data_IF_893460049260
#
_entry.id   IF_893460049260
#
_cell.length_a   1.000
_cell.length_b   1.000
_cell.length_c   1.000
_cell.angle_alpha   90.00
_cell.angle_beta   90.00
_cell.angle_gamma   90.00
#
_symmetry.space_group_name_H-M   'P 1'
#
loop_
_entity.id
_entity.type
_entity.pdbx_description
1 polymer ?
#
# COMPACT_ATOMS: atom_id res chain seq x y z
N UNK A 1 -0.60 1.51 34.26
CA UNK A 1 -1.83 2.06 33.36
C UNK A 1 -0.91 2.66 32.22
N UNK A 2 -1.24 2.51 30.96
CA UNK A 2 -0.62 2.37 29.83
C UNK A 2 -0.37 3.89 29.75
N UNK A 3 0.30 5.24 29.28
CA UNK A 3 0.80 6.51 29.36
C UNK A 3 0.83 7.07 28.15
N UNK A 4 0.76 6.21 27.17
CA UNK A 4 1.37 6.20 25.50
C UNK A 4 1.02 5.13 24.72
N UNK A 5 -0.30 5.63 23.97
CA UNK A 5 -0.91 4.58 22.83
C UNK A 5 -0.30 4.02 21.46
N UNK A 6 0.13 3.47 20.79
CA UNK A 6 0.53 3.91 19.38
C UNK A 6 -1.12 2.85 18.57
N UNK A 7 -2.09 2.59 19.10
CA UNK A 7 -3.09 2.11 18.37
C UNK A 7 -4.10 2.89 19.17
N UNK A 8 -5.12 2.93 18.65
CA UNK A 8 -6.57 3.47 18.71
C UNK A 8 -7.49 2.59 19.90
N UNK A 9 -7.14 1.36 19.76
CA UNK A 9 -7.95 0.08 20.40
C UNK A 9 -7.45 0.12 22.01
N UNK A 10 -6.14 0.89 22.17
CA UNK A 10 -5.41 0.85 23.32
C UNK A 10 -5.71 2.58 24.33
N UNK A 11 -6.50 3.02 23.68
CA UNK A 11 -7.09 4.63 24.61
C UNK A 11 -8.20 3.92 25.98
N UNK A 12 -8.07 4.39 26.36
CA UNK A 12 -8.90 4.21 28.06
C UNK A 12 -10.04 4.51 27.54
N UNK A 13 -11.02 3.79 27.64
CA UNK A 13 -12.27 3.80 27.66
C UNK A 13 -13.39 5.08 27.71
N UNK A 14 -12.37 6.03 29.00
CA UNK A 14 -13.25 7.58 29.19
C UNK A 14 -12.86 8.14 28.01
N UNK A 15 -12.26 8.27 27.21
CA UNK A 15 -11.60 9.16 25.88
C UNK A 15 -11.35 8.86 24.29
N UNK A 16 -12.04 7.11 24.77
CA UNK A 16 -12.04 6.26 23.01
C UNK A 16 -13.00 6.72 22.17
N UNK A 17 -14.24 7.13 23.34
CA UNK A 17 -15.69 7.60 22.59
C UNK A 17 -15.11 8.83 22.02
N UNK A 18 -14.71 9.84 22.18
CA UNK A 18 -14.62 11.33 22.01
C UNK A 18 -13.43 11.29 20.88
N UNK A 19 -12.31 10.68 20.62
CA UNK A 19 -11.82 10.39 19.61
C UNK A 19 -11.82 9.56 18.42
N UNK A 20 -12.73 8.77 18.61
CA UNK A 20 -13.32 7.88 17.74
C UNK A 20 -14.32 8.51 16.83
N UNK A 21 -14.94 9.64 17.69
CA UNK A 21 -16.28 9.97 16.94
C UNK A 21 -16.09 11.37 16.00
N UNK A 22 -14.80 12.07 16.73
CA UNK A 22 -13.97 12.72 16.13
C UNK A 22 -13.27 12.15 14.89
N UNK A 23 -13.02 10.82 14.77
CA UNK A 23 -12.00 10.98 13.34
C UNK A 23 -12.54 10.64 12.46
N UNK A 24 -12.59 11.15 11.18
CA UNK A 24 -12.83 11.01 9.79
C UNK A 24 -12.64 9.60 9.43
N UNK A 25 -13.37 9.23 8.53
CA UNK A 25 -13.40 7.68 7.56
C UNK A 25 -11.75 7.91 7.21
N UNK A 26 -10.97 9.10 6.39
CA UNK A 26 -9.93 8.90 5.84
C UNK A 26 -9.43 9.56 6.94
N UNK A 27 -9.24 9.73 8.14
CA UNK A 27 -8.01 10.14 9.09
C UNK A 27 -7.48 8.90 9.87
N UNK A 28 -6.25 8.92 10.07
CA UNK A 28 -5.46 8.19 10.60
C UNK A 28 -4.87 8.40 12.06
N UNK A 29 -5.09 7.03 12.96
CA UNK A 29 -5.04 7.61 14.54
C UNK A 29 -3.52 7.47 14.32
N UNK A 30 -2.36 8.14 14.90
CA UNK A 30 -1.33 7.74 15.21
C UNK A 30 -0.58 7.49 16.46
N UNK A 31 -0.85 8.39 17.43
CA UNK A 31 -0.18 7.97 18.69
C UNK A 31 -0.75 9.23 19.74
N UNK A 32 -1.17 8.71 21.12
CA UNK A 32 -1.54 9.53 22.21
C UNK A 32 -0.80 9.00 23.23
N UNK A 33 -0.84 10.22 23.92
CA UNK A 33 -0.08 10.31 25.57
C UNK A 33 -0.83 11.37 26.42
N UNK A 34 -0.13 10.47 27.69
CA UNK A 34 -1.28 11.22 28.73
C UNK A 34 -0.44 12.41 29.22
N UNK A 35 -0.79 13.31 29.70
CA UNK A 35 -0.85 14.84 30.22
C UNK A 35 -1.63 15.01 31.57
N UNK A 36 -0.84 15.99 31.91
CA UNK A 36 -1.18 16.91 33.53
C UNK A 36 -1.19 18.17 32.74
N UNK A 37 -2.72 18.92 33.15
CA UNK A 37 -2.60 20.38 32.90
C UNK A 37 -3.67 20.79 34.22
N UNK A 38 -3.01 21.93 34.25
CA UNK A 38 -3.57 22.75 35.87
C UNK A 38 -2.99 22.72 37.06
N UNK A 39 -2.13 21.98 36.95
CA UNK A 39 -2.00 21.13 38.58
C UNK A 39 -2.45 20.20 38.64
N UNK A 40 -2.07 19.33 40.19
CA UNK A 40 -2.10 17.51 40.06
C UNK A 40 -3.68 17.48 39.61
N UNK A 41 -4.74 17.72 39.53
CA UNK A 41 -6.14 17.27 39.65
C UNK A 41 -6.54 16.87 38.39
N UNK A 42 -6.24 17.39 36.92
CA UNK A 42 -6.54 17.36 35.72
C UNK A 42 -5.92 16.23 34.74
N UNK A 43 -6.49 14.89 34.35
CA UNK A 43 -5.90 14.54 33.71
C UNK A 43 -6.11 14.68 32.18
N UNK A 44 -5.15 14.81 31.18
CA UNK A 44 -5.56 14.88 29.91
C UNK A 44 -5.10 14.34 28.90
N UNK A 45 -5.04 13.55 27.78
CA UNK A 45 -4.91 13.15 26.71
C UNK A 45 -4.13 13.99 25.63
N UNK A 46 -3.26 14.13 24.83
CA UNK A 46 -3.17 14.48 23.48
C UNK A 46 -3.12 13.05 22.53
N UNK A 47 -3.72 13.34 21.21
CA UNK A 47 -3.89 12.05 20.46
C UNK A 47 -3.34 12.84 19.19
N UNK A 48 -2.81 12.37 18.70
CA UNK A 48 -2.19 12.75 17.11
C UNK A 48 -2.81 11.99 16.12
N UNK A 49 -3.53 12.77 14.83
CA UNK A 49 -3.78 11.88 13.77
C UNK A 49 -3.16 12.34 12.52
N UNK A 50 -3.87 11.98 11.29
CA UNK A 50 -3.22 12.58 9.81
C UNK A 50 -3.43 13.92 10.12
N UNK A 51 -4.56 14.57 11.01
CA UNK A 51 -5.09 15.68 10.47
C UNK A 51 -4.93 16.40 11.31
N UNK A 52 -5.50 16.27 12.59
CA UNK A 52 -5.61 16.75 14.05
C UNK A 52 -4.74 16.35 14.78
N UNK A 53 -4.51 17.34 16.15
CA UNK A 53 -4.36 17.40 17.40
C UNK A 53 -4.79 17.48 18.21
N UNK A 54 -5.81 15.86 18.98
CA UNK A 54 -6.96 16.27 19.72
C UNK A 54 -6.28 16.42 21.24
N UNK A 55 -6.83 17.23 22.12
CA UNK A 55 -6.63 17.19 23.61
C UNK A 55 -7.92 16.92 24.08
N UNK A 56 -7.80 15.89 24.96
CA UNK A 56 -9.17 15.47 25.75
C UNK A 56 -8.96 15.56 27.18
N UNK A 57 -8.97 16.42 27.73
CA UNK A 57 -9.52 17.22 29.19
C UNK A 57 -10.77 16.28 30.14
N UNK A 58 -10.42 14.65 30.85
CA UNK A 58 -10.97 14.41 31.42
C UNK A 58 -11.03 15.13 32.72
N UNK A 59 -12.56 15.90 33.11
CA UNK A 59 -12.97 16.09 34.27
C UNK A 59 -14.01 15.37 35.36
N UNK A 60 -13.62 15.26 36.44
CA UNK A 60 -14.70 14.30 37.43
C UNK A 60 -16.44 14.42 37.03
N UNK A 61 -16.81 15.34 36.09
CA UNK A 61 -18.28 15.38 35.92
C UNK A 61 -18.31 15.68 34.55
N UNK A 62 -17.19 15.94 33.54
CA UNK A 62 -17.68 15.84 31.85
C UNK A 62 -15.99 15.88 31.23
N UNK A 63 -15.79 15.51 29.84
CA UNK A 63 -14.86 15.29 29.17
C UNK A 63 -14.88 16.54 28.16
N UNK A 64 -13.91 17.43 28.02
CA UNK A 64 -13.73 18.64 27.03
C UNK A 64 -13.09 18.30 25.95
N UNK A 65 -13.61 17.69 24.83
CA UNK A 65 -12.12 17.65 23.35
C UNK A 65 -12.33 18.98 23.14
N UNK A 66 -11.03 19.15 22.55
CA UNK A 66 -10.03 20.53 21.79
C UNK A 66 -9.19 19.67 20.24
N UNK A 67 -10.01 20.33 19.06
CA UNK A 67 -9.30 19.94 18.27
C UNK A 67 -8.83 20.83 17.32
N UNK A 68 -7.10 20.85 17.51
CA UNK A 68 -6.04 21.37 16.69
C UNK A 68 -5.84 21.08 15.73
N UNK A 69 -6.38 21.25 14.11
CA UNK A 69 -5.98 21.04 12.97
C UNK A 69 -4.49 20.61 12.56
N UNK A 70 -3.72 19.96 12.31
CA UNK A 70 -2.60 20.55 11.90
C UNK A 70 -2.00 21.21 11.37
N UNK A 71 -2.84 21.68 10.30
CA UNK A 71 -2.55 22.67 9.35
C UNK A 71 -2.67 23.98 9.52
N UNK A 72 -2.87 24.09 11.38
CA UNK A 72 -2.94 25.75 11.57
C UNK A 72 -1.88 25.27 12.85
N UNK A 73 -0.39 24.16 13.23
CA UNK A 73 0.66 24.18 13.59
C UNK A 73 1.62 24.76 12.96
N UNK A 74 2.55 26.02 13.75
CA UNK A 74 3.19 26.60 13.59
C UNK A 74 4.80 25.71 13.69
N UNK A 75 4.69 25.32 15.12
CA UNK A 75 6.02 24.99 15.92
C UNK A 75 5.51 24.05 16.53
N UNK A 76 6.22 23.06 17.23
CA UNK A 76 6.38 21.99 18.24
C UNK A 76 7.60 21.99 18.53
N UNK A 77 7.90 22.61 20.04
CA UNK A 77 9.00 22.34 20.92
C UNK A 77 8.78 21.45 21.82
N UNK A 78 10.14 21.20 22.37
CA UNK A 78 10.09 20.70 23.44
C UNK A 78 10.98 20.40 24.11
N UNK A 79 11.34 20.43 26.08
CA UNK A 79 11.83 20.48 26.72
C UNK A 79 12.16 19.46 27.22
N UNK A 80 13.05 19.04 28.37
CA UNK A 80 13.04 18.18 29.42
C UNK A 80 12.91 19.13 30.77
N UNK A 81 12.04 18.24 31.43
CA UNK A 81 11.73 18.82 32.52
C UNK A 81 12.11 17.73 34.12
N UNK A 82 13.18 17.83 34.27
CA UNK A 82 13.88 17.32 35.05
C UNK A 82 13.32 17.45 36.91
N UNK A 83 11.86 16.37 36.85
CA UNK A 83 11.46 15.90 38.31
C UNK A 83 12.29 15.05 39.24
N UNK A 84 12.53 15.01 40.06
CA UNK A 84 13.55 13.62 40.98
C UNK A 84 12.34 12.86 40.91
N UNK A 85 12.53 11.58 40.42
CA UNK A 85 11.91 10.26 40.15
C UNK A 85 10.53 10.50 39.03
N UNK A 86 10.68 11.23 38.64
CA UNK A 86 10.00 11.11 36.77
C UNK A 86 10.67 12.12 35.41
N UNK A 87 10.46 10.97 34.70
CA UNK A 87 11.31 11.75 33.15
C UNK A 87 10.45 12.21 32.80
N UNK A 88 9.97 13.47 32.55
CA UNK A 88 8.66 14.49 31.89
C UNK A 88 9.32 15.17 30.25
N UNK A 89 8.36 15.15 29.78
CA UNK A 89 8.73 16.85 28.82
C UNK A 89 8.13 17.64 29.07
N UNK A 90 8.14 18.79 28.66
CA UNK A 90 7.47 19.48 28.14
C UNK A 90 7.09 20.06 26.74
N UNK A 91 5.82 20.10 26.19
CA UNK A 91 5.56 19.97 25.08
C UNK A 91 4.99 21.56 24.78
N UNK A 92 5.42 22.56 23.93
CA UNK A 92 4.81 23.28 23.83
C UNK A 92 4.55 23.52 21.98
N UNK A 93 3.03 23.94 21.73
CA UNK A 93 2.39 23.32 20.62
C UNK A 93 1.94 25.06 20.13
N UNK A 94 2.89 25.97 19.17
CA UNK A 94 2.14 27.17 18.38
C UNK A 94 1.42 26.79 17.57
N UNK A 95 0.10 27.54 17.29
CA UNK A 95 -0.99 27.44 16.31
C UNK A 95 -0.30 29.06 15.50
N UNK A 96 -0.91 29.33 14.77
CA UNK A 96 -1.47 30.69 13.94
C UNK A 96 -1.89 31.63 15.07
N UNK A 97 -2.95 31.33 15.77
CA UNK A 97 -3.82 31.95 16.93
C UNK A 97 -3.43 32.08 18.37
N UNK A 98 -3.02 31.11 18.52
CA UNK A 98 -2.34 30.51 19.87
C UNK A 98 -1.51 29.75 20.42
N UNK A 99 -0.95 29.42 21.58
CA UNK A 99 0.33 28.92 22.35
C UNK A 99 -0.73 27.92 23.20
N UNK A 100 -0.01 26.51 23.18
CA UNK A 100 -0.53 25.33 24.19
C UNK A 100 0.65 25.24 24.93
N UNK A 101 0.82 24.37 25.70
CA UNK A 101 1.81 24.60 26.88
C UNK A 101 1.44 23.16 27.61
N UNK A 102 2.25 21.91 27.57
CA UNK A 102 1.64 20.12 27.98
C UNK A 102 2.79 19.78 28.59
N UNK A 103 2.57 19.23 30.03
CA UNK A 103 3.39 18.19 30.45
C UNK A 103 3.27 16.51 30.30
N UNK A 104 3.60 16.16 29.03
CA UNK A 104 3.82 14.97 28.61
C UNK A 104 4.61 13.66 29.63
N UNK A 105 3.94 12.53 29.46
CA UNK A 105 5.20 11.76 29.61
C UNK A 105 5.81 10.79 28.52
N UNK A 106 6.23 11.50 28.72
CA UNK A 106 7.24 10.96 27.09
C UNK A 106 8.57 10.68 27.47
N UNK A 107 9.17 10.07 28.01
CA UNK A 107 10.36 9.98 28.05
C UNK A 107 11.61 9.60 27.03
N UNK A 108 11.36 8.81 26.53
CA UNK A 108 11.93 9.00 25.12
C UNK A 108 11.68 9.42 23.89
N UNK A 109 10.88 10.37 23.74
CA UNK A 109 10.47 11.44 23.12
C UNK A 109 9.40 11.33 21.40
N UNK A 110 8.95 9.46 21.90
CA UNK A 110 8.58 8.88 21.14
C UNK A 110 6.97 9.87 20.32
N UNK A 111 6.21 10.37 21.23
CA UNK A 111 5.30 10.65 21.31
C UNK A 111 5.45 12.40 20.31
N UNK A 112 6.28 12.80 20.64
CA UNK A 112 6.79 14.07 19.93
C UNK A 112 7.51 14.07 18.83
N UNK A 113 8.27 12.95 18.45
CA UNK A 113 8.72 12.78 16.91
C UNK A 113 7.30 12.01 16.40
N UNK A 114 6.08 11.44 16.67
CA UNK A 114 4.78 11.46 16.12
C UNK A 114 4.34 13.20 15.85
N UNK A 115 3.96 13.69 16.47
CA UNK A 115 4.15 14.77 16.23
C UNK A 115 4.27 15.70 15.16
N UNK A 116 5.40 15.44 15.23
CA UNK A 116 6.68 16.55 14.46
C UNK A 116 6.27 16.11 13.06
N UNK A 117 6.55 14.60 13.07
CA UNK A 117 6.10 14.02 11.63
C UNK A 117 4.82 14.10 11.14
N UNK A 118 4.11 13.89 11.99
CA UNK A 118 2.47 14.60 11.60
C UNK A 118 2.98 16.48 11.42
N UNK A 119 3.02 16.94 12.09
CA UNK A 119 3.11 18.18 11.15
C UNK A 119 4.04 18.68 10.28
N UNK A 120 5.15 18.18 10.02
CA UNK A 120 6.10 17.93 8.53
C UNK A 120 5.36 17.15 7.48
N UNK A 121 4.06 16.46 7.31
CA UNK A 121 2.91 16.19 6.60
C UNK A 121 2.07 17.12 5.89
N UNK A 122 1.86 18.02 6.87
CA UNK A 122 1.21 19.53 6.37
C UNK A 122 1.43 20.91 5.82
N UNK A 123 1.08 21.18 4.92
CA UNK A 123 1.40 22.43 4.90
C UNK A 123 1.27 23.48 5.69
N UNK A 124 2.85 24.52 5.82
CA UNK A 124 2.78 25.14 6.90
C UNK A 124 1.53 26.41 6.47
N UNK A 125 0.54 26.64 7.60
CA UNK A 125 -0.42 27.48 8.09
C UNK A 125 -0.10 29.14 7.39
N UNK A 126 1.35 29.49 7.95
CA UNK A 126 1.46 31.08 7.17
C UNK A 126 1.78 30.59 5.74
N UNK A 127 2.08 29.70 4.65
CA UNK A 127 1.72 30.12 3.27
C UNK A 127 0.23 29.59 3.05
N UNK A 128 -0.58 28.95 3.73
CA UNK A 128 -2.05 28.90 3.68
C UNK A 128 -2.69 30.36 3.84
N UNK A 129 -2.16 31.35 4.49
CA UNK A 129 -2.78 32.52 4.64
C UNK A 129 -1.73 33.63 4.63
N UNK A 130 -2.14 34.65 3.63
CA UNK A 130 -0.83 35.95 2.85
C UNK A 130 -1.31 37.09 4.03
N UNK A 131 -2.29 36.99 5.18
CA UNK A 131 -2.26 37.77 6.59
C UNK A 131 -1.20 37.87 7.94
N UNK A 132 -0.36 36.62 7.64
CA UNK A 132 0.31 36.16 8.36
C UNK A 132 1.42 36.70 8.20
N UNK A 133 2.89 36.82 8.90
CA UNK A 133 3.87 37.28 8.64
C UNK A 133 4.82 35.72 8.71
N UNK A 134 5.26 36.12 6.80
CA UNK A 134 6.24 34.35 6.97
C UNK A 134 7.36 34.59 7.23
N UNK A 135 7.96 33.38 8.14
CA UNK A 135 9.28 32.82 8.31
C UNK A 135 9.29 32.55 6.76
N UNK A 136 10.17 33.34 6.61
CA UNK A 136 10.64 31.99 4.91
C UNK A 136 11.38 30.78 5.38
N UNK A 137 12.34 31.48 6.09
CA UNK A 137 13.65 30.10 6.34
C UNK A 137 12.77 28.87 7.15
N UNK A 138 11.93 29.51 7.89
CA UNK A 138 11.04 28.33 8.49
C UNK A 138 10.08 27.78 7.46
N UNK A 139 9.09 28.41 6.35
CA UNK A 139 8.51 27.79 5.70
C UNK A 139 9.24 27.22 4.33
N UNK A 140 10.49 27.51 3.97
CA UNK A 140 11.07 27.05 2.86
C UNK A 140 11.83 25.51 4.05
N UNK A 141 11.91 25.22 5.07
CA UNK A 141 12.06 23.73 5.78
C UNK A 141 11.08 23.09 5.68
N UNK A 142 9.67 23.30 6.17
CA UNK A 142 8.60 23.01 6.03
C UNK A 142 8.48 22.02 4.26
N UNK A 143 8.55 22.88 3.49
CA UNK A 143 8.51 22.58 2.04
C UNK A 143 9.53 21.33 1.79
N UNK A 144 10.47 21.40 2.38
CA UNK A 144 11.59 20.61 2.05
C UNK A 144 11.07 19.23 3.05
N UNK A 145 10.17 19.01 4.32
CA UNK A 145 10.03 18.15 5.12
C UNK A 145 9.09 16.98 4.15
N UNK A 146 8.05 17.98 3.76
CA UNK A 146 7.24 17.61 2.83
C UNK A 146 7.39 16.59 1.60
N UNK A 147 8.43 17.31 0.90
CA UNK A 147 9.07 16.81 -0.01
C UNK A 147 9.67 15.34 0.37
N UNK A 148 10.72 15.29 1.74
CA UNK A 148 10.63 13.90 1.87
C UNK A 148 10.04 13.51 2.28
N UNK A 149 8.69 13.57 3.27
CA UNK A 149 7.12 12.58 3.18
C UNK A 149 7.28 12.10 1.95
N UNK A 150 6.68 12.67 1.42
CA UNK A 150 6.58 12.64 -0.37
C UNK A 150 7.28 11.29 -1.16
N UNK A 151 8.01 11.53 -0.82
CA UNK A 151 9.74 10.42 -1.42
C UNK A 151 9.66 9.14 -0.56
N UNK A 152 9.11 9.38 0.70
CA UNK A 152 9.34 8.20 1.56
C UNK A 152 7.73 7.83 1.11
N UNK A 153 6.80 8.12 1.06
CA UNK A 153 5.74 7.57 0.62
C UNK A 153 5.91 6.72 -0.92
N UNK A 154 6.65 7.22 -1.56
CA UNK A 154 6.94 6.88 -2.83
C UNK A 154 7.47 5.71 -2.93
N UNK A 155 8.75 5.30 -1.89
CA UNK A 155 9.45 4.39 -1.65
C UNK A 155 8.54 3.02 -0.82
N UNK A 156 7.64 3.62 -0.18
CA UNK A 156 6.49 2.58 0.44
C UNK A 156 6.03 2.38 -0.71
N UNK A 157 5.62 2.78 -1.78
CA UNK A 157 4.42 2.57 -3.01
C UNK A 157 3.38 3.32 -2.61
N UNK A 158 3.23 4.01 -1.69
CA UNK A 158 1.93 4.93 -1.72
C UNK A 158 1.92 6.04 -2.40
N UNK A 159 1.58 5.44 -3.66
CA UNK A 159 1.27 6.74 -4.89
C UNK A 159 1.17 7.87 -4.67
N UNK A 160 -0.42 7.80 -4.12
CA UNK A 160 -1.42 8.68 -3.99
C UNK A 160 -1.49 9.37 -2.73
N UNK A 161 -0.70 9.04 -2.02
CA UNK A 161 -0.20 10.29 -0.87
C UNK A 161 1.13 10.92 -1.22
N UNK A 162 2.26 9.93 -1.59
CA UNK A 162 3.50 10.60 -2.32
C UNK A 162 2.89 12.03 -3.49
N UNK A 163 1.47 11.56 -4.06
CA UNK A 163 1.12 12.63 -5.24
C UNK A 163 0.56 14.07 -4.49
N UNK A 164 0.10 13.67 -3.17
CA UNK A 164 -0.56 14.56 -2.41
C UNK A 164 0.17 15.77 -1.69
N UNK A 165 1.73 14.90 -1.20
CA UNK A 165 2.60 15.48 -0.66
C UNK A 165 3.02 16.45 -1.44
N UNK A 166 3.58 15.85 -2.68
CA UNK A 166 4.41 16.77 -4.04
C UNK A 166 3.12 17.91 -4.24
N UNK A 167 1.94 17.91 -4.36
CA UNK A 167 1.37 18.80 -4.43
C UNK A 167 1.36 20.25 -3.85
N UNK A 168 0.98 19.10 -1.92
CA UNK A 168 1.26 20.28 -1.18
C UNK A 168 2.86 20.68 -1.40
N UNK A 169 3.82 20.54 -0.90
CA UNK A 169 5.33 21.16 -1.49
C UNK A 169 5.30 21.89 -2.86
N UNK A 170 4.44 21.65 -3.92
CA UNK A 170 4.69 22.84 -5.16
C UNK A 170 4.12 24.08 -4.65
N UNK A 171 2.52 23.81 -3.85
CA UNK A 171 1.78 24.96 -3.33
C UNK A 171 2.84 25.78 -2.29
N UNK A 172 3.26 25.03 -1.44
CA UNK A 172 4.18 25.68 -0.65
C UNK A 172 5.41 26.81 -1.25
N UNK A 173 6.30 26.04 -2.06
CA UNK A 173 7.33 26.73 -2.50
C UNK A 173 6.92 27.96 -3.34
N UNK A 174 5.86 27.47 -3.85
CA UNK A 174 5.19 28.74 -4.90
C UNK A 174 4.98 30.07 -4.20
N UNK A 175 3.75 29.72 -3.31
CA UNK A 175 3.82 30.87 -1.94
C UNK A 175 5.23 31.59 -1.69
N UNK A 176 5.77 30.64 -1.35
CA UNK A 176 7.06 31.20 -0.67
C UNK A 176 8.16 32.11 -1.75
N UNK A 177 8.02 31.43 -3.10
CA UNK A 177 8.73 32.29 -4.50
C UNK A 177 8.16 33.41 -4.72
N UNK A 178 6.52 33.58 -4.33
CA UNK A 178 5.51 35.18 -4.57
C UNK A 178 5.77 35.91 -3.52
N UNK A 179 6.35 35.84 -2.19
CA UNK A 179 6.25 36.47 -0.89
C UNK A 179 7.68 37.21 -0.70
N UNK A 180 8.77 36.26 -1.58
CA UNK A 180 10.38 36.53 -1.60
C UNK A 180 10.82 37.86 -2.12
N UNK A 181 11.64 38.78 -1.55
CA UNK A 181 11.32 40.35 -2.32
C UNK A 181 11.88 40.14 -3.98
N UNK A 182 11.63 40.86 -4.74
CA UNK A 182 12.09 40.85 -6.16
C UNK A 182 13.86 40.58 -5.91
N UNK A 183 14.64 39.62 -6.62
CA UNK A 183 15.83 39.83 -6.64
C UNK A 183 16.76 38.91 -5.08
N UNK A 184 16.08 38.45 -4.54
CA UNK A 184 16.65 37.93 -3.62
C UNK A 184 17.02 36.17 -4.52
N UNK A 185 18.28 35.77 -3.92
CA UNK A 185 19.12 35.05 -4.07
C UNK A 185 18.40 33.77 -3.87
N UNK A 186 17.69 33.66 -3.34
CA UNK A 186 16.69 32.11 -3.06
C UNK A 186 15.78 31.65 -4.30
N UNK A 187 15.47 32.74 -5.20
CA UNK A 187 14.74 32.34 -6.10
C UNK A 187 15.29 31.30 -7.07
N UNK A 188 16.56 31.22 -7.31
CA UNK A 188 16.58 30.19 -7.92
C UNK A 188 16.81 28.94 -7.34
N UNK A 189 16.91 29.01 -6.28
CA UNK A 189 17.46 27.33 -5.41
C UNK A 189 15.83 26.94 -6.01
N UNK A 190 14.87 27.74 -4.92
CA UNK A 190 13.25 27.45 -5.02
C UNK A 190 12.87 27.49 -6.75
N UNK A 191 12.92 27.73 -7.45
CA UNK A 191 12.77 27.35 -9.26
C UNK A 191 12.86 26.21 -9.79
N UNK A 192 14.43 25.79 -9.21
CA UNK A 192 15.23 24.50 -9.75
C UNK A 192 14.38 23.06 -8.64
N UNK A 193 14.13 23.56 -7.72
CA UNK A 193 13.20 22.55 -6.16
C UNK A 193 12.19 22.23 -7.21
N UNK A 194 11.56 23.49 -7.58
CA UNK A 194 9.84 23.21 -8.10
C UNK A 194 10.09 22.48 -9.61
N UNK A 195 11.43 22.60 -10.35
CA UNK A 195 11.33 21.76 -11.07
C UNK A 195 11.32 20.24 -11.11
N UNK A 196 11.89 20.38 -9.63
CA UNK A 196 12.88 18.44 -9.67
C UNK A 196 11.49 18.14 -9.04
N UNK A 197 10.67 18.42 -8.16
CA UNK A 197 9.56 18.04 -7.46
C UNK A 197 8.26 17.86 -8.59
N UNK A 198 8.29 18.80 -9.64
CA UNK A 198 7.13 18.35 -10.51
C UNK A 198 7.50 17.43 -11.29
N UNK A 199 8.62 17.18 -11.69
CA UNK A 199 9.18 16.02 -12.45
C UNK A 199 9.27 15.08 -11.57
N UNK A 200 9.30 14.71 -10.69
CA UNK A 200 8.88 13.48 -9.70
C UNK A 200 7.69 13.31 -9.67
N UNK A 201 7.01 14.26 -9.26
CA UNK A 201 5.19 13.99 -9.65
C UNK A 201 4.85 13.24 -10.59
N UNK A 202 5.36 14.30 -11.47
CA UNK A 202 5.00 13.11 -13.01
C UNK A 202 5.48 12.10 -13.13
N UNK A 203 6.61 11.59 -13.01
CA UNK A 203 7.03 9.62 -12.84
C UNK A 203 6.05 9.43 -12.25
N UNK A 204 5.99 9.74 -10.70
CA UNK A 204 4.68 9.06 -10.03
C UNK A 204 3.10 8.74 -10.90
N UNK A 205 2.91 9.65 -12.12
CA UNK A 205 1.86 9.97 -12.35
C UNK A 205 1.73 8.56 -13.88
N UNK A 206 2.57 8.52 -14.40
CA UNK A 206 2.86 8.07 -15.33
C UNK A 206 3.32 6.41 -14.95
N UNK A 207 4.00 6.14 -13.84
CA UNK A 207 4.11 4.90 -13.37
C UNK A 207 2.93 4.55 -12.80
N UNK A 208 1.70 5.08 -12.51
CA UNK A 208 0.67 5.06 -11.95
C UNK A 208 -0.13 4.72 -13.45
N UNK A 209 -0.40 4.83 -13.95
CA UNK A 209 -0.98 5.12 -15.43
C UNK A 209 -0.78 3.55 -16.11
N UNK A 210 0.72 3.75 -16.19
CA UNK A 210 1.60 2.43 -16.41
C UNK A 210 0.92 0.98 -15.73
N UNK A 211 0.77 1.27 -14.70
CA UNK A 211 0.77 0.10 -13.23
C UNK A 211 -0.80 -0.06 -13.81
N UNK A 212 -1.97 0.71 -13.67
CA UNK A 212 -3.16 -0.02 -14.06
C UNK A 212 -3.40 -0.06 -15.53
N UNK A 213 -2.92 0.74 -16.49
CA UNK A 213 -3.00 -0.48 -17.69
C UNK A 213 -2.37 -1.91 -18.01
N UNK A 214 -0.69 -1.91 -17.31
CA UNK A 214 -0.69 -3.37 -16.92
C UNK A 214 -1.49 -4.21 -16.25
N UNK A 215 -2.07 -3.83 -14.82
CA UNK A 215 -3.35 -4.63 -14.31
C UNK A 215 -4.44 -4.97 -15.17
N UNK A 216 -4.90 -4.11 -16.13
CA UNK A 216 -6.04 -3.97 -16.87
C UNK A 216 -5.98 -5.21 -17.58
N UNK A 217 -4.94 -5.52 -18.30
CA UNK A 217 -4.18 -6.63 -19.56
C UNK A 217 -3.97 -7.71 -18.55
N UNK A 218 -3.36 -7.57 -17.54
CA UNK A 218 -2.84 -9.26 -17.11
C UNK A 218 -4.40 -9.77 -16.42
N UNK A 219 -5.31 -8.81 -16.17
CA UNK A 219 -6.40 -9.16 -15.70
C UNK A 219 -7.64 -9.66 -16.93
N UNK A 220 -7.03 -8.88 -18.18
CA UNK A 220 -8.02 -9.55 -19.29
C UNK A 220 -7.26 -10.80 -19.91
N UNK A 221 -6.27 -10.82 -19.58
CA UNK A 221 -5.43 -12.34 -19.97
C UNK A 221 -5.84 -13.18 -19.07
N UNK A 222 -5.66 -13.00 -17.85
CA UNK A 222 -5.89 -14.01 -16.82
C UNK A 222 -7.48 -14.67 -17.22
N UNK A 223 -8.43 -13.70 -17.28
CA UNK A 223 -9.87 -13.98 -17.52
C UNK A 223 -10.01 -15.02 -18.76
N UNK A 224 -9.11 -14.72 -20.00
CA UNK A 224 -8.94 -15.98 -20.88
C UNK A 224 -8.19 -17.13 -20.79
N UNK A 225 -7.08 -16.91 -19.73
CA UNK A 225 -6.69 -18.14 -19.79
C UNK A 225 -7.90 -19.03 -18.61
N UNK A 226 -8.38 -18.69 -17.86
CA UNK A 226 -8.94 -19.53 -16.89
C UNK A 226 -10.21 -20.13 -17.75
N UNK A 227 -10.77 -19.02 -18.33
CA UNK A 227 -11.83 -19.46 -19.36
C UNK A 227 -11.79 -20.73 -20.44
N UNK A 228 -10.16 -20.38 -20.88
CA UNK A 228 -9.96 -21.45 -21.89
C UNK A 228 -9.47 -23.06 -21.04
N UNK A 229 -9.04 -22.79 -20.10
CA UNK A 229 -9.10 -24.12 -18.80
C UNK A 229 -10.23 -24.33 -18.90
N UNK A 230 -11.11 -23.82 -18.62
CA UNK A 230 -12.86 -24.51 -18.85
C UNK A 230 -13.23 -25.10 -19.94
N UNK A 231 -13.11 -24.39 -20.94
CA UNK A 231 -13.46 -24.68 -22.51
C UNK A 231 -12.69 -26.25 -22.75
N UNK A 232 -11.48 -26.39 -21.92
CA UNK A 232 -10.57 -27.51 -22.75
C UNK A 232 -10.86 -28.49 -21.69
N UNK A 233 -11.24 -28.40 -20.60
CA UNK A 233 -12.06 -29.50 -19.93
C UNK A 233 -13.33 -30.25 -20.10
N UNK A 234 -14.14 -29.12 -21.10
CA UNK A 234 -15.10 -29.38 -21.07
C UNK A 234 -15.18 -30.27 -22.47
N UNK A 235 -14.00 -30.24 -23.60
CA UNK A 235 -14.02 -30.66 -24.58
C UNK A 235 -14.57 -29.52 -25.85
N UNK A 236 -14.56 -28.18 -25.39
CA UNK A 236 -14.63 -27.52 -26.28
C UNK A 236 -13.66 -26.57 -26.88
N UNK A 237 -12.94 -27.45 -27.67
CA UNK A 237 -11.70 -27.27 -28.15
C UNK A 237 -11.68 -26.07 -29.16
N UNK A 238 -12.58 -25.72 -29.73
CA UNK A 238 -12.74 -24.03 -30.77
C UNK A 238 -12.58 -23.55 -29.55
N UNK A 239 -13.32 -23.41 -28.56
CA UNK A 239 -13.18 -22.09 -27.62
C UNK A 239 -11.93 -21.94 -26.77
N UNK A 240 -11.54 -23.04 -26.42
CA UNK A 240 -10.34 -23.53 -26.04
C UNK A 240 -9.03 -22.84 -26.39
N UNK A 241 -9.42 -22.76 -27.66
CA UNK A 241 -7.58 -22.80 -28.59
C UNK A 241 -8.20 -20.95 -28.79
N UNK A 242 -9.33 -20.80 -28.93
CA UNK A 242 -9.30 -19.37 -29.31
C UNK A 242 -9.12 -18.38 -27.81
N UNK A 243 -9.51 -19.26 -27.42
CA UNK A 243 -9.66 -18.33 -25.28
C UNK A 243 -7.66 -18.45 -25.27
N UNK A 244 -7.33 -19.59 -25.39
CA UNK A 244 -5.31 -19.47 -25.08
C UNK A 244 -4.81 -18.68 -25.90
N UNK A 245 -5.11 -18.39 -27.34
CA UNK A 245 -4.26 -17.17 -28.46
C UNK A 245 -4.84 -15.96 -27.90
N UNK A 246 -5.82 -15.53 -27.32
CA UNK A 246 -6.41 -13.79 -26.26
C UNK A 246 -5.46 -14.19 -25.30
N UNK A 247 -5.28 -14.92 -24.25
CA UNK A 247 -4.65 -15.35 -23.29
C UNK A 247 -3.18 -14.96 -23.42
N UNK A 248 -2.69 -15.43 -24.53
CA UNK A 248 -1.05 -15.37 -25.22
C UNK A 248 -1.03 -13.98 -25.50
N UNK A 249 -1.78 -13.35 -26.15
CA UNK A 249 -1.61 -11.81 -26.63
C UNK A 249 -1.74 -11.38 -25.85
N UNK A 250 -2.37 -11.44 -24.95
CA UNK A 250 -2.56 -10.45 -23.89
C UNK A 250 -2.01 -9.97 -22.93
N UNK A 251 -1.20 -11.40 -22.66
CA UNK A 251 0.11 -11.93 -21.64
C UNK A 251 1.07 -10.95 -22.14
N UNK A 252 1.19 -11.03 -23.62
CA UNK A 252 2.62 -10.31 -24.52
C UNK A 252 2.46 -8.95 -24.69
N UNK A 253 1.21 -8.77 -24.94
CA UNK A 253 1.27 -7.16 -24.69
C UNK A 253 1.23 -6.25 -22.99
N UNK A 254 0.81 -7.20 -22.14
CA UNK A 254 1.38 -6.68 -20.64
C UNK A 254 2.80 -6.84 -20.19
N UNK A 255 3.58 -7.60 -20.99
CA UNK A 255 5.09 -7.89 -20.88
C UNK A 255 5.29 -6.52 -21.36
N UNK A 256 5.15 -6.18 -22.90
CA UNK A 256 5.54 -5.06 -23.92
C UNK A 256 5.42 -3.95 -22.82
N UNK A 257 3.79 -3.93 -22.07
CA UNK A 257 4.21 -2.83 -21.09
C UNK A 257 5.04 -2.55 -20.12
N UNK A 258 5.53 -3.94 -19.22
CA UNK A 258 6.60 -4.23 -18.20
C UNK A 258 8.25 -3.71 -18.64
N UNK A 259 8.45 -3.78 -20.28
CA UNK A 259 9.92 -3.77 -20.70
C UNK A 259 10.70 -2.16 -20.72
N UNK A 260 9.59 -1.30 -20.22
CA UNK A 260 10.06 -0.10 -20.37
C UNK A 260 10.63 0.63 -19.27
N UNK A 261 10.90 1.71 -19.29
CA UNK A 261 11.93 2.34 -18.38
C UNK A 261 11.65 2.56 -17.17
N UNK A 262 10.24 2.40 -16.86
CA UNK A 262 9.22 2.66 -15.67
C UNK A 262 9.63 0.95 -14.50
N UNK A 263 9.42 1.31 -13.02
CA UNK A 263 9.66 0.47 -12.58
C UNK A 263 8.80 -0.32 -12.07
N UNK A 264 7.73 -1.24 -13.07
CA UNK A 264 6.30 -1.57 -12.70
C UNK A 264 5.68 -2.57 -12.17
N UNK A 265 6.82 -2.92 -11.22
CA UNK A 265 6.42 -3.89 -10.05
C UNK A 265 7.50 -3.72 -8.63
N UNK A 266 7.49 -1.91 -8.83
CA UNK A 266 7.95 -1.99 -7.16
C UNK A 266 6.84 -2.76 -6.19
N UNK A 267 5.55 -2.26 -6.21
CA UNK A 267 5.23 -3.25 -5.64
C UNK A 267 4.03 -4.42 -6.56
N UNK A 268 3.98 -5.64 -5.90
CA UNK A 268 3.57 -6.71 -6.85
C UNK A 268 1.65 -6.16 -7.26
N UNK A 269 1.97 -6.11 -8.23
CA UNK A 269 0.51 -6.23 -8.81
C UNK A 269 -0.98 -7.35 -8.78
N UNK A 270 -1.68 -7.18 -8.04
CA UNK A 270 -3.06 -7.83 -8.25
C UNK A 270 -4.23 -7.84 -8.78
N UNK A 271 -4.53 -9.37 -9.02
CA UNK A 271 -5.12 -9.07 -10.26
C UNK A 271 -6.30 -10.32 -10.47
N UNK A 272 -7.45 -10.07 -9.56
CA UNK A 272 -8.56 -10.87 -9.33
C UNK A 272 -9.54 -11.16 -10.24
N UNK A 273 -9.38 -12.69 -11.11
CA UNK A 273 -10.18 -12.78 -12.23
C UNK A 273 -11.44 -13.12 -11.95
N UNK A 274 -12.16 -13.46 -12.61
CA UNK A 274 -13.78 -13.11 -12.20
C UNK A 274 -13.91 -14.92 -11.87
N UNK A 275 -13.09 -15.47 -10.55
CA UNK A 275 -13.39 -16.56 -10.61
C UNK A 275 -14.48 -17.70 -10.25
N UNK A 276 -15.51 -17.15 -9.73
CA UNK A 276 -16.61 -18.11 -9.03
C UNK A 276 -17.21 -18.65 -10.06
N UNK A 277 -17.09 -17.36 -11.62
CA UNK A 277 -18.37 -18.18 -12.70
C UNK A 277 -17.31 -19.19 -13.75
N UNK A 278 -15.70 -19.06 -13.36
CA UNK A 278 -15.11 -19.91 -14.16
C UNK A 278 -14.07 -21.24 -13.77
N UNK A 279 -14.22 -21.10 -12.02
CA UNK A 279 -13.83 -22.67 -11.84
C UNK A 279 -14.04 -23.59 -11.93
N UNK A 280 -13.21 -24.40 -12.07
CA UNK A 280 -13.23 -25.98 -12.09
C UNK A 280 -12.92 -26.82 -10.96
N UNK A 281 -13.84 -27.37 -10.45
CA UNK A 281 -13.59 -28.21 -9.38
C UNK A 281 -14.42 -29.75 -9.36
N UNK A 282 -13.66 -30.23 -8.41
CA UNK A 282 -14.05 -31.55 -8.59
C UNK A 282 -12.85 -32.75 -8.73
N UNK A 283 -13.39 -34.23 -8.62
CA UNK A 283 -12.35 -35.39 -9.00
C UNK A 283 -11.02 -35.27 -9.88
N UNK A 284 -10.53 -36.04 -10.04
CA UNK A 284 -9.88 -35.87 -11.91
C UNK A 284 -10.25 -36.88 -12.45
N UNK A 285 -11.07 -37.61 -12.44
CA UNK A 285 -11.89 -38.59 -12.95
C UNK A 285 -13.04 -38.43 -13.79
N UNK A 286 -13.39 -37.10 -13.14
CA UNK A 286 -14.78 -36.60 -14.22
C UNK A 286 -14.02 -36.27 -15.64
N UNK A 287 -13.29 -35.64 -15.39
CA UNK A 287 -12.55 -35.24 -16.95
C UNK A 287 -12.57 -35.73 -18.03
N UNK A 288 -12.93 -36.18 -19.16
CA UNK A 288 -13.23 -37.09 -19.81
C UNK A 288 -11.43 -36.85 -20.92
N UNK A 289 -11.66 -35.72 -20.44
CA UNK A 289 -10.28 -35.41 -21.02
C UNK A 289 -8.52 -35.76 -20.43
N UNK A 290 -9.02 -36.41 -19.32
CA UNK A 290 -7.61 -37.07 -18.86
C UNK A 290 -7.90 -38.47 -18.84
N UNK A 291 -6.55 -38.98 -19.29
CA UNK A 291 -6.85 -40.51 -19.30
C UNK A 291 -6.77 -41.06 -17.50
N UNK A 292 -7.63 -42.44 -17.97
CA UNK A 292 -7.63 -43.15 -16.93
C UNK A 292 -6.27 -43.68 -15.63
N UNK A 293 -5.61 -44.08 -16.81
CA UNK A 293 -4.25 -44.31 -15.99
C UNK A 293 -3.40 -42.95 -15.68
N UNK A 294 -3.80 -41.96 -15.95
CA UNK A 294 -3.02 -40.69 -15.93
C UNK A 294 -4.00 -39.89 -14.33
N UNK A 295 -5.18 -40.65 -14.37
CA UNK A 295 -5.79 -40.25 -12.99
C UNK A 295 -5.07 -40.90 -11.91
N UNK A 296 -5.53 -42.14 -12.14
CA UNK A 296 -4.44 -43.46 -11.50
C UNK A 296 -3.33 -43.44 -10.81
N UNK A 297 -2.65 -42.86 -11.59
CA UNK A 297 -1.62 -42.35 -11.14
C UNK A 297 -1.19 -41.18 -11.02
N UNK A 298 -1.69 -40.24 -10.31
CA UNK A 298 -1.90 -38.94 -10.00
C UNK A 298 -2.77 -39.59 -8.43
N UNK A 299 -3.83 -40.38 -8.61
CA UNK A 299 -3.96 -40.81 -7.04
C UNK A 299 -3.32 -41.85 -6.19
N UNK A 300 -2.28 -42.60 -6.61
CA UNK A 300 -1.39 -43.57 -6.13
C UNK A 300 -0.03 -42.39 -5.43
N UNK A 301 0.06 -41.02 -6.01
CA UNK A 301 0.13 -39.70 -5.08
C UNK A 301 -0.83 -38.78 -4.34
N UNK A 302 -1.49 -39.55 -4.01
CA UNK A 302 -2.36 -38.35 -3.61
C UNK A 302 -3.36 -37.38 -3.64
N UNK A 303 -3.08 -37.17 -5.61
CA UNK A 303 -3.62 -35.98 -6.42
C UNK A 303 -4.92 -36.61 -6.64
N UNK A 304 -5.72 -36.12 -6.10
CA UNK A 304 -7.34 -37.19 -6.52
C UNK A 304 -8.52 -35.70 -7.62
N UNK A 305 -7.88 -34.76 -6.57
CA UNK A 305 -8.75 -33.70 -7.32
C UNK A 305 -7.93 -32.61 -7.70
N UNK A 306 -9.15 -31.53 -8.42
CA UNK A 306 -8.51 -30.43 -9.20
C UNK A 306 -7.58 -29.19 -7.64
N UNK A 307 -8.35 -29.28 -6.68
CA UNK A 307 -7.85 -28.75 -5.25
C UNK A 307 -6.33 -29.07 -5.44
N UNK A 308 -6.16 -30.87 -4.91
CA UNK A 308 -5.34 -31.38 -4.90
C UNK A 308 -3.81 -30.91 -6.01
N UNK A 309 -4.30 -30.73 -7.06
CA UNK A 309 -3.69 -30.31 -8.12
C UNK A 309 -2.90 -29.10 -7.91
N UNK A 310 -3.72 -27.97 -7.46
CA UNK A 310 -3.50 -26.76 -7.21
C UNK A 310 -2.76 -26.44 -5.87
N UNK A 311 -2.88 -26.99 -5.14
CA UNK A 311 -1.96 -26.95 -4.01
C UNK A 311 -1.07 -27.43 -3.83
N UNK A 312 -0.43 -28.53 -5.18
CA UNK A 312 1.38 -28.51 -5.46
C UNK A 312 1.61 -27.39 -6.37
N UNK A 313 0.64 -26.79 -6.85
CA UNK A 313 1.04 -25.85 -8.32
C UNK A 313 1.86 -24.58 -7.84
N UNK A 314 2.63 -24.43 -8.54
CA UNK A 314 3.85 -23.13 -8.05
C UNK A 314 2.76 -22.42 -8.79
N UNK A 315 2.15 -21.10 -8.37
CA UNK A 315 1.45 -20.26 -8.83
C UNK A 315 2.43 -19.14 -9.04
N UNK A 316 2.21 -17.61 -9.74
CA UNK A 316 2.99 -16.72 -9.38
C UNK A 316 2.18 -16.14 -7.94
N UNK A 317 3.37 -16.00 -7.39
CA UNK A 317 3.66 -15.93 -5.94
C UNK A 317 1.86 -16.17 -4.75
N UNK A 318 1.69 -17.15 -4.13
CA UNK A 318 0.83 -16.70 -3.37
C UNK A 318 1.48 -17.03 -2.14
N UNK A 319 1.70 -15.26 -1.64
CA UNK A 319 2.42 -15.02 -0.71
C UNK A 319 3.71 -15.34 0.16
N UNK A 320 4.72 -15.17 -0.41
CA UNK A 320 5.99 -16.13 0.41
C UNK A 320 5.86 -15.26 2.03
N UNK A 321 5.21 -16.35 2.80
CA UNK A 321 5.71 -16.10 4.28
C UNK A 321 6.88 -16.92 3.99
N UNK A 322 7.69 -16.88 4.36
CA UNK A 322 8.98 -17.79 4.67
C UNK A 322 9.78 -18.55 3.98
N UNK A 323 10.43 -17.83 3.35
CA UNK A 323 12.25 -18.82 2.95
C UNK A 323 12.09 -19.96 2.50
N UNK A 324 11.41 -20.36 1.63
CA UNK A 324 11.03 -21.82 0.96
C UNK A 324 11.82 -21.46 -0.29
N UNK A 325 12.55 -22.44 -0.72
CA UNK A 325 13.28 -22.89 -1.94
C UNK A 325 12.46 -22.66 -3.23
N UNK A 326 12.52 -22.24 -4.37
CA UNK A 326 12.01 -21.94 -5.54
C UNK A 326 11.23 -23.21 -5.90
N UNK A 327 9.99 -23.37 -6.14
CA UNK A 327 9.22 -24.89 -5.57
C UNK A 327 9.03 -24.71 -7.47
N UNK A 328 9.60 -26.12 -8.23
CA UNK A 328 10.03 -26.57 -9.49
C UNK A 328 8.91 -26.76 -9.94
N UNK A 329 8.65 -26.13 -11.55
CA UNK A 329 7.67 -26.24 -12.37
C UNK A 329 6.96 -27.74 -12.21
N UNK A 330 5.15 -27.47 -12.55
CA UNK A 330 4.47 -28.85 -12.17
C UNK A 330 4.97 -29.23 -13.07
N UNK A 331 5.56 -29.21 -14.41
CA UNK A 331 5.82 -30.39 -15.32
C UNK A 331 7.12 -31.40 -14.83
N UNK A 332 7.64 -30.44 -14.36
CA UNK A 332 9.10 -31.17 -13.48
C UNK A 332 8.81 -31.95 -12.31
N UNK A 333 7.78 -31.81 -12.04
CA UNK A 333 7.00 -33.13 -11.09
C UNK A 333 6.12 -33.93 -11.61
N UNK A 334 5.86 -34.07 -12.51
CA UNK A 334 5.12 -35.07 -13.44
C UNK A 334 6.09 -35.98 -14.22
N UNK A 335 7.32 -35.16 -14.84
CA UNK A 335 8.34 -36.42 -15.18
C UNK A 335 9.11 -37.80 -14.49
N UNK A 336 8.48 -38.05 -13.16
CA UNK A 336 8.71 -38.99 -12.14
C UNK A 336 7.54 -39.68 -12.09
N UNK A 337 6.50 -38.97 -12.98
CA UNK A 337 4.44 -40.07 -12.37
C UNK A 337 4.40 -40.50 -13.77
N UNK A 338 4.26 -41.85 -13.82
CA UNK A 338 4.00 -42.31 -15.40
C UNK A 338 2.09 -42.18 -15.66
N UNK A 339 2.67 -40.51 -16.20
CA UNK A 339 1.31 -40.09 -16.79
C UNK A 339 1.00 -39.76 -18.57
N UNK A 340 0.45 -39.83 -18.76
CA UNK A 340 -0.03 -39.91 -20.63
C UNK A 340 0.85 -38.30 -20.99
N UNK A 341 1.61 -38.15 -22.07
CA UNK A 341 2.52 -36.91 -22.15
C UNK A 341 1.05 -36.23 -22.96
N UNK A 342 -0.24 -36.71 -23.40
CA UNK A 342 -1.51 -36.35 -24.28
C UNK A 342 -2.06 -35.37 -22.72
N UNK A 343 -1.77 -35.76 -21.42
CA UNK A 343 -2.54 -35.61 -20.54
C UNK A 343 -2.35 -34.14 -20.00
N UNK A 344 -0.61 -34.55 -19.88
CA UNK A 344 0.10 -33.17 -19.19
C UNK A 344 -0.11 -31.73 -19.39
N UNK A 345 -0.88 -31.10 -20.39
CA UNK A 345 -1.17 -29.85 -20.73
C UNK A 345 -2.18 -29.73 -20.35
N UNK A 346 -3.35 -30.41 -19.78
CA UNK A 346 -4.45 -30.34 -19.42
C UNK A 346 -4.56 -30.46 -17.74
N UNK A 347 -3.11 -31.76 -17.54
CA UNK A 347 -3.29 -31.20 -16.26
C UNK A 347 -2.58 -29.94 -15.19
N UNK A 348 -1.48 -29.64 -16.04
CA UNK A 348 -0.88 -28.29 -16.08
C UNK A 348 -1.94 -26.94 -16.18
N UNK A 349 -2.29 -27.01 -16.98
CA UNK A 349 -3.87 -26.29 -17.10
C UNK A 349 -4.57 -25.91 -15.83
N UNK A 350 -5.14 -26.94 -15.37
CA UNK A 350 -5.71 -27.07 -13.79
C UNK A 350 -5.26 -27.05 -12.98
N UNK A 351 -4.01 -27.59 -13.04
CA UNK A 351 -3.11 -26.69 -11.32
C UNK A 351 -3.06 -25.15 -11.44
N UNK A 352 -3.04 -24.80 -12.45
CA UNK A 352 -2.22 -23.17 -12.33
C UNK A 352 -3.96 -22.35 -12.81
N UNK A 353 -5.14 -23.15 -12.84
CA UNK A 353 -6.36 -22.09 -12.28
C UNK A 353 -6.38 -21.61 -10.80
N UNK A 354 -7.12 -20.78 -11.11
CA UNK A 354 -7.07 -19.66 -9.44
C UNK A 354 -8.46 -19.21 -9.39
N UNK A 355 -8.90 -19.37 -8.26
CA UNK A 355 -10.32 -18.74 -7.79
C UNK A 355 -10.32 -17.70 -7.22
N UNK A 356 -9.06 -16.93 -6.15
CA UNK A 356 -8.51 -16.16 -5.51
C UNK A 356 -7.81 -15.16 -6.33
N UNK A 357 -7.35 -13.59 -5.76
CA UNK A 357 -6.47 -13.02 -6.19
C UNK A 357 -4.93 -13.38 -6.51
N UNK A 358 -4.89 -13.09 -8.01
CA UNK A 358 -3.34 -13.62 -8.42
C UNK A 358 -2.46 -11.94 -8.54
N UNK A 359 -1.16 -12.85 -7.73
CA UNK A 359 0.33 -11.46 -7.64
C UNK A 359 0.99 -11.87 -8.50
N UNK A 360 1.73 -10.02 -9.73
CA UNK A 360 2.53 -10.65 -10.48
C UNK A 360 3.28 -9.45 -9.63
N UNK A 361 4.55 -10.49 -9.42
CA UNK A 361 5.58 -9.49 -8.82
C UNK A 361 6.95 -9.19 -9.47
N UNK A 362 7.37 -9.99 -11.03
CA UNK A 362 7.69 -9.73 -11.47
C UNK A 362 7.57 -10.42 -13.30
N UNK A 363 8.79 -9.50 -13.71
CA UNK A 363 8.75 -10.04 -15.59
C UNK A 363 8.46 -11.39 -15.70
N UNK A 364 9.33 -12.56 -14.61
CA UNK A 364 9.41 -14.14 -14.74
C UNK A 364 7.80 -14.51 -14.55
N UNK A 365 7.07 -13.74 -13.59
CA UNK A 365 5.39 -14.30 -13.11
C UNK A 365 4.40 -14.11 -14.86
N UNK A 366 4.97 -12.99 -15.63
CA UNK A 366 4.03 -12.88 -16.72
C UNK A 366 4.78 -13.68 -17.61
N UNK A 367 5.90 -14.02 -18.11
CA UNK A 367 6.57 -15.32 -18.56
C UNK A 367 6.12 -16.22 -18.78
N UNK A 368 5.64 -16.88 -17.14
CA UNK A 368 5.56 -18.09 -16.89
C UNK A 368 4.12 -18.47 -17.24
N UNK A 369 3.15 -17.49 -17.33
CA UNK A 369 1.73 -17.57 -17.40
C UNK A 369 2.20 -17.43 -19.28
N UNK A 370 2.69 -16.78 -19.57
CA UNK A 370 2.87 -17.11 -21.50
C UNK A 370 3.09 -18.52 -21.74
N UNK A 371 3.60 -18.70 -21.47
CA UNK A 371 4.46 -20.53 -21.21
C UNK A 371 3.12 -21.49 -20.83
N UNK A 372 2.43 -21.16 -19.90
CA UNK A 372 1.59 -21.87 -19.53
C UNK A 372 0.45 -22.16 -20.42
N UNK A 373 0.42 -21.14 -21.14
CA UNK A 373 -0.84 -20.40 -22.33
C UNK A 373 -0.31 -21.21 -23.49
N UNK A 374 0.64 -21.31 -23.72
CA UNK A 374 1.34 -21.77 -24.93
C UNK A 374 1.22 -23.14 -24.91
N UNK A 375 1.73 -24.08 -23.70
CA UNK A 375 1.64 -25.46 -23.03
C UNK A 375 -0.34 -25.37 -23.41
N UNK A 376 -1.49 -24.88 -23.02
CA UNK A 376 -2.59 -24.57 -22.74
C UNK A 376 -3.05 -25.29 -24.88
N UNK A 377 -2.43 -24.21 -25.33
CA UNK A 377 -3.21 -23.77 -26.20
C UNK A 377 -2.25 -25.11 -27.62
N UNK A 378 -1.17 -25.71 -27.38
CA UNK A 378 -0.77 -26.47 -28.67
C UNK A 378 -1.77 -27.80 -28.00
N UNK A 379 -2.04 -28.21 -26.46
CA UNK A 379 -3.00 -29.50 -26.67
C UNK A 379 -4.31 -29.05 -26.91
N UNK A 380 -4.39 -28.21 -27.26
CA UNK A 380 -5.85 -27.90 -27.86
C UNK A 380 -5.54 -28.81 -29.08
N UNK A 381 -4.53 -28.69 -29.80
CA UNK A 381 -4.34 -28.99 -31.19
C UNK A 381 -4.24 -30.19 -32.22
#
# INVERSE_FOLDING_TARGET
>A
MTQYCTQQNELPDAIRGYVVDALTEAETFRAAVKTTTGGLTQTAWLAVTSDNLFVVVSKLIDATLVSVPLTTVTSIESDRVDLPGERRREITIETVDDSFTYEIHDPDGEFIETVQTAVATVPDPELTDPTHSTDIDHAIQNCEDVVEAAASARNEGLFDEATEQYETAITGYRTVFERLPAGDDRHDAIEAALTDIQAAQRQITELQERRETVKTRLTAAENSFQTAVRAHVNGEQTVAKIRYRQARDGFEEALELIDGDLPVFEKPIQVSPDADALAVSGPLTEFARVSTASTDALSDKEIATVGDLQSRAAGPSTIDTDGSEPTPPVRDRFESTAIDQVDVPILVALSCQRTGAISFAARSDVQRRIDQTTSGYDATV
#
